data_IF_523607173387
#
_entry.id   IF_523607173387
#
_cell.length_a   1.000
_cell.length_b   1.000
_cell.length_c   1.000
_cell.angle_alpha   90.00
_cell.angle_beta   90.00
_cell.angle_gamma   90.00
#
_symmetry.space_group_name_H-M   'P 1'
#
loop_
_entity.id
_entity.type
_entity.pdbx_description
1 polymer ?
#
# COMPACT_ATOMS: atom_id res chain seq x y z
N UNK A 1 12.52 -21.38 58.39
CA UNK A 1 11.85 -20.82 57.43
C UNK A 1 11.84 -20.57 55.63
N UNK A 2 10.67 -20.70 54.91
CA UNK A 2 10.98 -21.24 53.76
C UNK A 2 10.48 -20.16 53.28
N UNK A 3 11.18 -18.91 52.40
CA UNK A 3 10.86 -17.91 51.91
C UNK A 3 10.16 -18.12 50.44
N UNK A 4 8.92 -17.89 50.36
CA UNK A 4 8.60 -17.99 48.87
C UNK A 4 8.46 -16.56 47.97
N UNK A 5 9.54 -16.51 47.22
CA UNK A 5 9.75 -15.28 45.93
C UNK A 5 8.44 -15.26 45.46
N UNK A 6 7.66 -14.55 45.51
CA UNK A 6 6.34 -13.91 44.64
C UNK A 6 7.00 -13.25 43.01
N UNK A 7 7.62 -14.24 42.11
CA UNK A 7 8.14 -13.71 40.85
C UNK A 7 6.64 -13.14 40.05
N UNK A 8 6.93 -11.69 40.55
CA UNK A 8 5.30 -10.94 39.32
C UNK A 8 5.41 -10.44 38.45
N UNK A 9 4.92 -11.60 37.24
CA UNK A 9 5.26 -11.56 35.60
C UNK A 9 4.28 -10.48 35.25
N UNK A 10 5.01 -9.56 35.33
CA UNK A 10 4.65 -8.26 34.03
C UNK A 10 4.05 -8.67 32.99
N UNK A 11 2.78 -8.81 32.51
CA UNK A 11 2.45 -9.45 31.68
C UNK A 11 2.47 -7.69 30.64
N UNK A 12 3.31 -7.57 30.17
CA UNK A 12 3.72 -6.23 29.11
C UNK A 12 2.90 -6.71 27.80
N UNK A 13 1.35 -6.28 27.76
CA UNK A 13 0.32 -6.19 27.04
C UNK A 13 0.77 -5.25 25.77
N UNK A 14 1.54 -5.90 24.82
CA UNK A 14 1.81 -5.14 23.85
C UNK A 14 0.45 -4.48 22.79
N UNK A 15 -0.03 -3.84 23.64
CA UNK A 15 -0.93 -2.95 22.47
C UNK A 15 -0.48 -3.07 21.19
N UNK A 16 -0.02 -3.73 19.96
CA UNK A 16 0.24 -3.77 18.38
C UNK A 16 -0.42 -1.93 18.44
N UNK A 17 0.17 -1.22 18.68
CA UNK A 17 -0.57 0.41 17.89
C UNK A 17 -0.34 0.00 16.54
N UNK A 18 -1.77 0.45 15.79
CA UNK A 18 -2.05 0.29 14.59
C UNK A 18 -0.73 1.54 14.07
N UNK A 19 0.20 0.95 12.84
CA UNK A 19 0.63 2.30 12.34
C UNK A 19 -0.25 3.19 11.27
N UNK A 20 0.36 4.53 12.12
CA UNK A 20 -0.19 5.52 11.16
C UNK A 20 0.33 5.45 9.84
N UNK A 21 0.79 5.19 8.82
CA UNK A 21 1.08 4.75 7.27
C UNK A 21 0.83 6.59 6.65
N UNK A 22 0.56 7.62 7.22
CA UNK A 22 0.32 8.88 6.89
C UNK A 22 1.83 9.20 6.54
N UNK A 23 2.96 9.19 7.11
CA UNK A 23 4.37 9.49 6.50
C UNK A 23 4.66 9.21 5.64
N UNK A 24 4.45 7.31 5.15
CA UNK A 24 4.93 7.24 4.04
C UNK A 24 3.92 7.51 2.60
N UNK A 25 3.36 8.62 2.88
CA UNK A 25 2.47 9.40 1.72
C UNK A 25 2.48 10.91 1.41
N UNK A 26 3.27 11.75 2.51
CA UNK A 26 3.25 12.94 2.43
C UNK A 26 3.93 13.43 1.97
N UNK A 27 4.92 12.82 0.72
CA UNK A 27 5.48 13.31 -0.03
C UNK A 27 4.24 13.66 -1.51
N UNK A 28 3.56 13.46 -1.47
CA UNK A 28 1.96 13.29 -2.17
C UNK A 28 1.70 14.69 -2.12
N UNK A 29 2.03 15.22 -0.58
CA UNK A 29 0.83 16.73 -0.17
C UNK A 29 1.60 17.60 -0.03
N UNK A 30 0.49 18.53 -0.54
CA UNK A 30 0.99 20.16 -0.83
C UNK A 30 1.57 20.68 0.79
N UNK A 31 2.51 21.39 0.07
CA UNK A 31 3.73 21.47 1.53
C UNK A 31 4.29 20.85 2.01
N UNK A 32 4.49 19.80 1.84
CA UNK A 32 5.00 18.46 2.50
C UNK A 32 6.21 17.82 1.95
N UNK A 33 6.96 17.01 3.03
CA UNK A 33 8.25 16.52 2.94
C UNK A 33 7.64 14.75 3.06
N UNK A 34 7.98 13.97 2.72
CA UNK A 34 8.37 12.54 2.80
C UNK A 34 9.39 11.80 2.56
N UNK A 35 8.88 10.70 2.49
CA UNK A 35 10.77 10.00 2.17
C UNK A 35 10.36 9.54 0.28
N UNK A 36 10.43 10.24 -0.32
CA UNK A 36 9.77 10.65 -2.03
C UNK A 36 9.46 9.40 -2.37
N UNK A 37 8.33 8.34 -1.54
CA UNK A 37 7.86 7.56 -1.94
C UNK A 37 8.73 5.92 -2.13
N UNK A 38 9.56 6.31 -1.18
CA UNK A 38 10.79 4.93 -1.32
C UNK A 38 10.22 4.02 -0.40
N UNK A 39 9.28 3.68 0.39
CA UNK A 39 8.78 3.05 1.26
C UNK A 39 8.10 2.28 0.48
N UNK A 40 7.28 3.25 0.09
CA UNK A 40 5.79 2.20 -1.48
C UNK A 40 6.48 1.59 -2.47
N UNK A 41 7.51 1.45 -2.91
CA UNK A 41 8.38 1.94 -4.18
C UNK A 41 9.21 0.77 -3.77
N UNK A 42 9.77 0.19 -2.66
CA UNK A 42 10.64 -0.75 -1.76
C UNK A 42 9.24 -2.30 -1.88
N UNK A 43 8.13 -2.00 -1.49
CA UNK A 43 7.33 -2.61 -1.97
C UNK A 43 6.71 -3.28 -2.72
N UNK A 44 6.81 -1.83 -3.82
CA UNK A 44 6.58 -2.05 -5.32
C UNK A 44 6.87 -2.83 -6.15
N UNK A 45 8.74 -3.25 -5.84
CA UNK A 45 9.82 -3.34 -6.38
C UNK A 45 10.31 -4.77 -6.22
N UNK A 46 9.57 -4.98 -5.02
CA UNK A 46 9.44 -6.25 -4.38
C UNK A 46 7.88 -7.09 -4.31
N UNK A 47 7.19 -6.94 -5.32
CA UNK A 47 5.41 -7.30 -5.36
C UNK A 47 5.69 -8.49 -6.37
N UNK A 48 6.30 -7.99 -7.72
CA UNK A 48 5.96 -9.03 -8.69
C UNK A 48 7.19 -9.63 -8.89
N UNK A 49 7.19 -10.79 -9.47
CA UNK A 49 8.07 -12.13 -10.09
C UNK A 49 9.28 -11.17 -10.85
N UNK A 50 10.35 -11.31 -11.13
CA UNK A 50 10.91 -10.84 -12.60
C UNK A 50 10.38 -11.82 -14.08
N UNK A 51 9.98 -13.34 -13.73
CA UNK A 51 9.54 -14.41 -14.50
C UNK A 51 7.76 -13.90 -15.04
N UNK A 52 7.29 -12.60 -14.67
CA UNK A 52 6.39 -11.93 -15.38
C UNK A 52 7.13 -10.93 -16.77
N UNK A 53 7.77 -10.42 -16.63
CA UNK A 53 8.73 -9.75 -17.74
C UNK A 53 8.77 -10.51 -18.83
N UNK A 54 9.41 -11.70 -18.30
CA UNK A 54 10.25 -12.29 -19.59
C UNK A 54 8.70 -13.30 -20.12
N UNK A 55 8.03 -12.43 -20.59
CA UNK A 55 6.45 -13.57 -21.39
C UNK A 55 7.22 -13.55 -22.53
N UNK A 56 7.45 -15.18 -22.86
CA UNK A 56 8.32 -15.32 -24.38
C UNK A 56 7.38 -16.52 -24.71
N UNK A 57 6.39 -17.11 -24.00
CA UNK A 57 6.01 -18.27 -24.73
C UNK A 57 4.11 -18.27 -24.22
N UNK A 58 3.38 -17.16 -24.02
CA UNK A 58 2.18 -17.08 -24.27
C UNK A 58 1.30 -18.05 -22.64
N UNK A 59 2.54 -18.48 -21.95
CA UNK A 59 2.46 -18.52 -20.64
C UNK A 59 2.51 -18.13 -19.06
N UNK A 60 1.32 -17.70 -18.45
CA UNK A 60 1.73 -16.93 -17.36
C UNK A 60 2.17 -17.33 -16.50
N UNK A 61 2.81 -17.33 -15.66
CA UNK A 61 3.80 -17.97 -14.41
C UNK A 61 2.91 -18.49 -13.31
N UNK A 62 3.24 -19.53 -13.05
CA UNK A 62 2.71 -20.26 -11.72
C UNK A 62 3.06 -19.78 -10.68
N UNK A 63 3.91 -18.86 -10.35
CA UNK A 63 4.09 -18.25 -9.33
C UNK A 63 4.69 -16.60 -9.16
N UNK A 64 3.25 -15.84 -9.30
CA UNK A 64 3.30 -14.48 -10.14
C UNK A 64 3.95 -13.12 -8.81
N UNK A 65 3.88 -13.88 -7.21
CA UNK A 65 4.31 -13.29 -6.47
C UNK A 65 6.30 -13.25 -6.35
N UNK A 66 6.85 -12.45 -5.85
CA UNK A 66 8.23 -13.00 -5.04
C UNK A 66 7.54 -13.50 -4.03
N UNK A 67 8.79 -14.39 -2.97
CA UNK A 67 8.87 -14.98 -1.48
C UNK A 67 8.47 -13.87 -1.02
N UNK A 68 9.17 -12.60 -0.57
CA UNK A 68 8.63 -11.93 -0.30
C UNK A 68 7.23 -11.34 0.23
N UNK A 69 6.91 -10.86 -1.24
CA UNK A 69 5.76 -10.91 -0.85
C UNK A 69 4.22 -11.87 -1.09
N UNK A 70 4.38 -13.01 -1.25
CA UNK A 70 4.19 -13.95 -0.91
C UNK A 70 3.84 -14.55 0.65
N UNK A 71 4.92 -14.11 1.49
CA UNK A 71 4.95 -14.44 2.77
C UNK A 71 4.82 -13.71 3.64
N UNK A 72 4.91 -11.57 2.80
CA UNK A 72 4.60 -10.87 3.49
C UNK A 72 5.42 -10.40 4.71
N UNK A 73 7.13 -10.69 4.03
CA UNK A 73 8.28 -10.28 4.97
C UNK A 73 9.23 -9.67 4.45
N UNK A 74 8.84 -8.51 4.37
CA UNK A 74 9.55 -7.29 3.92
C UNK A 74 10.63 -6.75 5.42
N UNK A 75 11.54 -7.54 5.33
CA UNK A 75 12.70 -6.98 6.17
C UNK A 75 13.21 -5.90 6.30
N UNK A 76 13.49 -5.05 5.28
CA UNK A 76 13.67 -3.39 4.67
C UNK A 76 13.08 -2.84 5.23
N UNK A 77 11.55 -2.82 5.32
CA UNK A 77 10.30 -2.16 5.53
C UNK A 77 10.45 -2.01 7.58
N UNK A 78 10.22 -0.49 7.91
CA UNK A 78 10.64 -0.15 9.49
C UNK A 78 8.98 -1.18 9.81
N UNK A 79 9.57 -1.82 11.23
CA UNK A 79 8.85 -2.49 12.27
C UNK A 79 7.22 -2.05 12.31
N UNK A 80 6.91 -1.01 12.43
CA UNK A 80 5.90 -0.59 12.79
C UNK A 80 4.96 -1.07 11.05
N UNK A 81 5.11 -0.27 10.17
CA UNK A 81 4.17 -0.62 8.99
C UNK A 81 4.65 -1.94 8.66
N UNK A 82 5.63 -2.69 8.58
CA UNK A 82 6.11 -3.81 8.47
C UNK A 82 5.29 -5.44 9.03
N UNK A 83 4.66 -4.67 10.44
CA UNK A 83 4.37 -5.52 11.13
C UNK A 83 2.37 -5.54 10.96
N UNK A 84 1.86 -4.83 10.66
CA UNK A 84 0.36 -4.25 9.37
C UNK A 84 0.50 -5.44 8.33
N UNK A 85 1.56 -5.66 7.56
CA UNK A 85 1.17 -6.24 5.85
C UNK A 85 1.18 -7.79 6.29
N UNK A 86 -0.06 -8.02 5.76
CA UNK A 86 -0.27 -9.88 5.51
C UNK A 86 0.39 -9.98 4.51
N UNK A 87 0.45 -11.62 4.11
CA UNK A 87 0.80 -12.33 2.98
C UNK A 87 -0.13 -11.47 1.72
N UNK A 88 0.67 -10.98 0.49
CA UNK A 88 -0.17 -10.86 -0.25
C UNK A 88 -0.71 -12.29 -1.19
N UNK A 89 -1.76 -11.80 -2.02
CA UNK A 89 -2.66 -12.54 -2.74
C UNK A 89 -2.63 -12.06 -4.25
N UNK A 90 -2.95 -12.83 -5.10
CA UNK A 90 -2.22 -12.31 -6.73
C UNK A 90 -3.71 -13.07 -7.41
N UNK A 91 -4.34 -12.18 -8.05
CA UNK A 91 -5.24 -12.53 -9.35
C UNK A 91 -5.08 -11.67 -10.28
N UNK A 92 -5.67 -12.85 -11.84
CA UNK A 92 -5.27 -11.73 -13.09
C UNK A 92 -6.86 -11.62 -13.37
N UNK A 93 -6.97 -10.55 -13.82
CA UNK A 93 -8.35 -9.73 -14.23
C UNK A 93 -8.89 -10.49 -15.61
N UNK A 94 -10.51 -10.56 -15.33
CA UNK A 94 -11.27 -11.58 -16.24
C UNK A 94 -10.68 -11.18 -17.77
N UNK A 95 -10.71 -10.28 -18.24
CA UNK A 95 -10.29 -10.17 -19.69
C UNK A 95 -8.73 -10.03 -20.09
N UNK A 96 -8.16 -10.59 -19.10
CA UNK A 96 -6.97 -10.92 -19.10
C UNK A 96 -5.70 -9.27 -19.31
N UNK A 97 -5.29 -8.66 -18.90
CA UNK A 97 -3.80 -9.19 -18.59
C UNK A 97 -3.34 -8.26 -17.04
N UNK A 98 -4.38 -7.76 -16.98
CA UNK A 98 -3.86 -7.04 -15.38
C UNK A 98 -3.90 -8.24 -14.31
N UNK A 99 -2.40 -8.73 -13.48
CA UNK A 99 -2.20 -9.06 -12.54
C UNK A 99 -2.24 -8.24 -11.28
N UNK A 100 -2.94 -8.74 -10.24
CA UNK A 100 -3.39 -7.51 -9.29
C UNK A 100 -2.68 -8.53 -7.91
N UNK A 101 -1.82 -7.97 -7.09
CA UNK A 101 -1.32 -8.16 -5.89
C UNK A 101 -1.92 -7.86 -4.74
N UNK A 102 -2.87 -7.64 -3.79
CA UNK A 102 -3.03 -7.27 -2.67
C UNK A 102 -2.80 -7.60 -1.61
N UNK A 103 -2.06 -7.20 -0.73
CA UNK A 103 -2.17 -6.81 0.79
C UNK A 103 -3.00 -6.36 1.47
N UNK A 104 -3.91 -7.28 2.18
CA UNK A 104 -4.05 -7.17 3.22
C UNK A 104 -3.60 -6.73 4.88
N UNK A 105 -3.87 -5.72 4.95
CA UNK A 105 -3.35 -4.70 6.52
C UNK A 105 -4.48 -5.14 7.74
N UNK A 106 -4.01 -5.96 8.93
CA UNK A 106 -4.18 -5.77 10.32
C UNK A 106 -4.86 -4.42 10.90
N UNK A 107 -4.02 -3.53 11.54
CA UNK A 107 -4.20 -2.30 11.98
C UNK A 107 -3.39 -1.23 11.45
N UNK A 108 -3.51 -1.35 10.08
CA UNK A 108 -3.48 0.27 9.46
C UNK A 108 -3.70 1.01 9.49
N UNK A 109 -4.01 2.44 9.89
CA UNK A 109 -4.56 3.78 9.69
C UNK A 109 -3.48 4.65 8.71
N UNK A 110 -4.39 5.40 7.86
CA UNK A 110 -3.79 6.27 6.68
C UNK A 110 -4.63 7.45 6.96
N UNK A 111 -4.10 8.85 6.72
CA UNK A 111 -5.03 9.80 7.48
C UNK A 111 -5.61 9.93 8.61
N UNK A 112 -5.21 8.96 9.47
CA UNK A 112 -6.13 8.64 11.29
C UNK A 112 -7.93 7.58 10.71
N UNK A 113 -7.68 7.09 9.15
CA UNK A 113 -8.76 6.01 9.10
C UNK A 113 -8.28 4.55 8.66
N UNK A 114 -9.07 3.61 9.56
CA UNK A 114 -8.62 2.14 9.38
C UNK A 114 -7.90 1.73 7.67
N UNK A 115 -7.22 1.48 7.39
CA UNK A 115 -6.85 1.04 6.30
C UNK A 115 -7.34 -0.63 6.26
N UNK A 116 -7.23 -1.24 5.25
CA UNK A 116 -8.14 -2.63 4.64
C UNK A 116 -6.82 -3.10 4.20
N UNK A 117 -6.59 -2.38 2.73
CA UNK A 117 -5.53 -3.15 1.66
C UNK A 117 -4.35 -2.34 0.64
N UNK A 118 -3.29 -2.91 0.85
CA UNK A 118 -1.99 -2.07 -0.50
C UNK A 118 -2.53 -3.12 -1.97
N UNK A 119 -3.13 -2.15 -2.66
CA UNK A 119 -2.97 -3.05 -4.18
C UNK A 119 -2.22 -2.86 -5.02
N UNK A 120 -1.50 -3.21 -5.47
CA UNK A 120 -0.21 -3.26 -6.85
C UNK A 120 -1.38 -4.11 -7.88
N UNK A 121 -0.75 -3.43 -9.30
CA UNK A 121 -1.40 -4.07 -10.09
C UNK A 121 -0.33 -3.72 -11.76
N UNK A 122 -0.27 -4.79 -12.01
CA UNK A 122 0.76 -4.60 -13.19
C UNK A 122 -0.01 -4.46 -14.31
N UNK A 123 0.01 -2.94 -14.43
CA UNK A 123 -0.19 -2.15 -15.80
C UNK A 123 -0.30 -2.84 -17.53
N UNK A 124 1.24 -3.00 -17.11
CA UNK A 124 1.86 -3.49 -18.92
C UNK A 124 3.37 -4.41 -18.31
N UNK A 125 2.94 -5.63 -18.96
CA UNK A 125 4.01 -6.41 -18.75
C UNK A 125 5.71 -6.40 -19.36
N UNK A 126 5.20 -5.46 -20.89
CA UNK A 126 6.28 -5.17 -21.54
C UNK A 126 7.09 -3.93 -21.33
N UNK A 127 6.57 -3.25 -20.68
CA UNK A 127 6.83 -1.94 -19.66
C UNK A 127 7.54 -1.92 -18.37
N UNK A 128 6.97 -2.87 -17.54
CA UNK A 128 7.16 -2.66 -16.22
C UNK A 128 6.39 -2.36 -15.52
N UNK A 129 5.03 -1.51 -15.96
CA UNK A 129 4.60 -0.42 -15.43
C UNK A 129 3.49 -1.34 -14.13
N UNK A 130 3.84 -0.43 -12.65
CA UNK A 130 3.08 -0.82 -11.97
C UNK A 130 2.18 0.24 -10.93
N UNK A 131 0.88 0.19 -11.00
CA UNK A 131 0.02 1.38 -10.93
C UNK A 131 -0.51 0.52 -8.94
N UNK A 132 -0.84 1.33 -8.46
CA UNK A 132 -0.82 1.00 -6.89
C UNK A 132 -2.24 2.20 -6.75
N UNK A 133 -2.83 1.30 -5.06
CA UNK A 133 -3.69 2.06 -4.91
C UNK A 133 -3.68 1.20 -3.23
N UNK A 134 -4.66 2.03 -2.28
CA UNK A 134 -4.24 2.17 -0.99
C UNK A 134 -6.23 2.15 -0.46
N UNK A 135 -6.43 0.81 -0.09
CA UNK A 135 -8.61 0.65 0.17
C UNK A 135 -8.40 0.90 1.45
N UNK A 136 -9.39 1.85 2.28
CA UNK A 136 -9.54 2.48 3.14
C UNK A 136 -11.10 1.28 3.68
N UNK A 137 -10.90 0.41 4.49
CA UNK A 137 -12.28 0.07 5.68
C UNK A 137 -13.56 0.68 5.64
N UNK A 138 -14.67 0.72 5.37
CA UNK A 138 -15.80 1.10 4.90
C UNK A 138 -15.39 2.58 5.80
N UNK A 139 -16.04 3.63 5.33
CA UNK A 139 -16.19 5.06 6.22
C UNK A 139 -17.54 5.53 5.62
N UNK A 140 -18.17 6.50 6.70
CA UNK A 140 -19.81 7.02 6.27
C UNK A 140 -19.16 8.24 5.69
N UNK A 141 -20.22 8.77 4.82
CA UNK A 141 -20.24 10.25 3.73
C UNK A 141 -19.54 11.14 4.75
N UNK A 142 -19.72 11.56 6.16
CA UNK A 142 -19.06 12.51 6.81
C UNK A 142 -17.47 12.38 6.53
N UNK A 143 -17.26 11.17 6.98
CA UNK A 143 -16.00 10.99 7.81
C UNK A 143 -14.99 10.59 5.85
N UNK A 144 -15.63 10.36 4.87
CA UNK A 144 -14.85 10.92 3.39
C UNK A 144 -15.05 12.35 3.23
N UNK A 145 -15.97 13.14 3.69
CA UNK A 145 -15.80 14.49 3.17
C UNK A 145 -15.12 15.24 3.73
N UNK A 146 -14.99 14.81 5.41
CA UNK A 146 -13.58 15.32 6.02
C UNK A 146 -12.49 14.83 6.09
N UNK A 147 -11.98 13.71 5.36
CA UNK A 147 -10.99 13.44 4.49
C UNK A 147 -10.81 13.61 2.86
N UNK A 148 -11.31 14.37 2.24
CA UNK A 148 -11.01 15.05 0.54
C UNK A 148 -11.49 16.74 1.27
N UNK A 149 -11.73 16.80 2.33
CA UNK A 149 -11.28 18.45 2.85
C UNK A 149 -9.81 18.79 3.40
N UNK A 150 -9.33 17.97 4.21
CA UNK A 150 -8.41 17.72 5.36
C UNK A 150 -6.63 17.18 4.38
N UNK A 151 -6.87 16.64 3.18
CA UNK A 151 -5.88 16.14 2.43
C UNK A 151 -5.65 16.90 1.03
N UNK A 152 -4.47 17.60 0.94
CA UNK A 152 -4.50 18.32 -0.25
C UNK A 152 -3.06 17.64 -1.20
N UNK A 153 -3.56 16.77 -2.42
CA UNK A 153 -2.13 16.38 -3.04
C UNK A 153 -1.39 17.70 -3.69
N UNK A 154 -0.15 17.49 -4.09
CA UNK A 154 1.00 18.40 -5.24
C UNK A 154 0.28 17.76 -6.54
N UNK A 155 0.45 19.08 -7.34
CA UNK A 155 -0.31 18.63 -8.41
C UNK A 155 1.27 18.42 -9.64
N UNK A 156 1.25 17.63 -10.57
CA UNK A 156 1.90 17.55 -11.40
C UNK A 156 2.65 18.78 -11.96
N UNK A 157 3.88 19.08 -11.55
CA UNK A 157 4.67 20.12 -12.16
C UNK A 157 4.93 20.36 -13.73
N UNK A 158 5.60 19.30 -14.34
CA UNK A 158 6.04 19.43 -15.32
C UNK A 158 6.37 17.77 -15.94
N UNK A 159 6.17 17.03 -17.08
CA UNK A 159 7.01 15.98 -17.72
C UNK A 159 6.81 14.71 -17.09
N UNK A 160 6.42 14.19 -15.29
CA UNK A 160 6.33 13.33 -14.80
C UNK A 160 4.86 12.76 -14.40
N UNK A 161 4.30 12.47 -15.17
CA UNK A 161 2.88 11.90 -14.73
C UNK A 161 1.84 11.63 -16.19
N UNK A 162 0.70 10.72 -15.87
CA UNK A 162 -0.34 10.01 -16.72
C UNK A 162 -0.85 11.43 -17.36
N UNK A 163 -1.69 11.84 -16.23
CA UNK A 163 -2.71 12.64 -16.26
C UNK A 163 -2.24 14.30 -17.01
N UNK A 164 -1.38 14.82 -16.72
CA UNK A 164 -0.91 16.22 -17.25
C UNK A 164 -0.41 16.89 -16.70
N UNK A 165 0.03 17.92 -16.72
CA UNK A 165 0.36 19.22 -16.23
C UNK A 165 -0.63 19.34 -15.35
N UNK A 166 -1.00 20.02 -13.81
CA UNK A 166 -1.85 20.89 -12.88
C UNK A 166 -2.98 19.83 -12.55
N UNK A 167 -2.41 18.32 -12.62
CA UNK A 167 -3.27 17.05 -12.21
C UNK A 167 -2.78 16.64 -10.70
N UNK A 168 -3.63 16.62 -10.09
CA UNK A 168 -3.25 16.00 -8.56
C UNK A 168 -2.67 14.50 -8.47
N UNK A 169 -1.22 14.06 -7.98
CA UNK A 169 -0.43 13.77 -7.90
C UNK A 169 -1.08 12.30 -7.10
N UNK A 170 -2.17 12.39 -6.43
CA UNK A 170 -2.96 11.22 -5.84
C UNK A 170 -4.34 11.87 -5.33
N UNK A 171 -5.49 11.00 -5.73
CA UNK A 171 -6.85 11.32 -5.74
C UNK A 171 -7.70 10.41 -4.65
N UNK A 172 -8.44 10.53 -3.79
CA UNK A 172 -9.45 9.78 -3.18
C UNK A 172 -10.39 9.59 -4.30
N UNK A 173 -11.24 8.26 -4.31
CA UNK A 173 -11.82 8.11 -5.38
C UNK A 173 -13.30 6.87 -4.22
N UNK A 174 -13.96 7.28 -4.18
CA UNK A 174 -15.22 6.65 -4.15
C UNK A 174 -16.20 6.11 -4.54
N UNK A 175 -16.60 4.53 -4.32
CA UNK A 175 -17.18 3.66 -5.26
C UNK A 175 -18.53 3.06 -4.12
N UNK A 176 -19.55 4.09 -3.35
CA UNK A 176 -20.63 3.24 -2.77
C UNK A 176 -19.88 3.37 -1.42
N UNK A 177 -19.82 2.01 -0.79
CA UNK A 177 -18.75 1.88 1.04
C UNK A 177 -17.11 2.03 0.50
N UNK A 178 -16.71 1.66 -0.52
CA UNK A 178 -15.50 1.75 -0.41
C UNK A 178 -14.30 3.47 -1.19
N UNK A 179 -13.75 3.46 0.22
CA UNK A 179 -12.86 4.55 -0.62
C UNK A 179 -11.31 3.98 -1.02
N UNK A 180 -10.84 4.49 -1.71
CA UNK A 180 -9.60 4.29 -2.22
C UNK A 180 -8.51 5.23 -2.29
N UNK A 181 -7.39 5.49 -1.85
CA UNK A 181 -6.28 6.42 -2.45
C UNK A 181 -5.70 5.47 -3.78
N UNK A 182 -5.45 6.52 -5.07
CA UNK A 182 -5.18 6.14 -5.93
C UNK A 182 -3.74 7.29 -6.51
N UNK A 183 -2.76 6.98 -6.45
CA UNK A 183 -1.49 7.76 -7.12
C UNK A 183 -1.55 7.48 -8.92
N UNK A 184 -1.80 8.38 -9.37
CA UNK A 184 -1.80 9.02 -10.74
C UNK A 184 -0.55 9.55 -10.97
N UNK A 185 0.47 9.41 -10.54
CA UNK A 185 2.18 9.37 -10.63
C UNK A 185 2.52 8.36 -11.28
N UNK A 186 3.42 8.17 -12.49
CA UNK A 186 4.43 6.87 -12.95
C UNK A 186 3.54 6.33 -13.84
N UNK A 187 3.11 6.74 -15.11
CA UNK A 187 3.88 6.23 -16.34
C UNK A 187 5.29 5.71 -16.32
#
# INVERSE_FOLDING_TARGET
MKHLLLASSLLLSSTVFAADWTPAFRYLETGKSGDGGAMLGAIMDNTFSKAIYDYDDGKLPKQPLTKMAASGKFTAIKAPYRNDMLPAKSYYGKDDLLLTAVYPLKNAKLYGYPLENLTYYLGCTECGHVGFYATFKPMTNAQYNALIKSVKFKQETEGDGCWGIGEPLANFTRQGNVTQLHLTMGC
#
